data_IF_552303555562
#
_entry.id   IF_552303555562
#
_cell.length_a   1.000
_cell.length_b   1.000
_cell.length_c   1.000
_cell.angle_alpha   90.00
_cell.angle_beta   90.00
_cell.angle_gamma   90.00
#
_symmetry.space_group_name_H-M   'P 1'
#
loop_
_entity.id
_entity.type
_entity.pdbx_description
1 polymer ?
#
# COMPACT_ATOMS: atom_id res chain seq x y z
N UNK A 1 1.84 -25.66 8.46
CA UNK A 1 1.07 -24.10 9.45
C UNK A 1 1.72 -23.11 8.16
N UNK A 2 0.57 -22.85 6.95
CA UNK A 2 0.89 -21.33 6.34
C UNK A 2 1.16 -20.33 7.32
N UNK A 3 2.28 -19.89 7.62
CA UNK A 3 2.09 -18.22 8.55
C UNK A 3 1.36 -17.04 7.78
N UNK A 4 0.09 -16.98 8.14
CA UNK A 4 -0.27 -15.69 7.45
C UNK A 4 1.01 -14.44 7.92
N UNK A 5 0.99 -14.03 6.37
CA UNK A 5 2.39 -13.18 6.56
C UNK A 5 1.56 -11.98 6.57
N UNK A 6 1.48 -11.65 7.87
CA UNK A 6 0.93 -10.05 8.65
C UNK A 6 2.13 -9.11 7.61
N UNK A 7 0.81 -8.57 6.91
CA UNK A 7 1.40 -7.25 5.87
C UNK A 7 1.12 -6.14 6.96
N UNK A 8 2.22 -5.13 7.39
CA UNK A 8 2.07 -4.48 7.90
C UNK A 8 1.15 -3.13 6.97
N UNK A 9 0.19 -1.99 7.88
CA UNK A 9 -0.32 -1.75 7.10
C UNK A 9 0.46 -0.22 7.94
N UNK A 10 0.46 0.99 6.95
CA UNK A 10 1.06 2.18 7.27
C UNK A 10 -0.16 3.04 6.84
N UNK A 11 -0.17 4.30 7.87
CA UNK A 11 -1.76 5.67 8.06
C UNK A 11 -0.14 6.20 7.11
N UNK A 12 -0.49 7.49 5.91
CA UNK A 12 -0.33 8.43 5.12
C UNK A 12 -1.18 9.00 4.57
N UNK A 13 -1.56 10.23 5.59
CA UNK A 13 -2.46 11.22 5.44
C UNK A 13 -3.72 10.22 5.83
N UNK A 14 -4.63 9.88 4.88
CA UNK A 14 -5.82 9.56 4.80
C UNK A 14 -5.84 8.19 3.91
N UNK A 15 -4.50 8.12 3.29
CA UNK A 15 -4.47 6.33 2.89
C UNK A 15 -3.98 5.65 3.66
N UNK A 16 -4.26 4.23 3.85
CA UNK A 16 -3.20 3.20 4.34
C UNK A 16 -3.22 2.11 3.38
N UNK A 17 -1.22 2.24 3.24
CA UNK A 17 -0.26 1.72 2.55
C UNK A 17 0.10 0.44 3.01
N UNK A 18 0.15 -0.71 2.34
CA UNK A 18 0.56 -2.11 2.52
C UNK A 18 1.76 -1.97 2.67
N UNK A 19 3.12 -2.70 3.34
CA UNK A 19 4.06 -2.51 3.77
C UNK A 19 4.84 -3.62 3.61
N UNK A 20 5.66 -4.10 2.32
CA UNK A 20 6.29 -5.06 2.00
C UNK A 20 7.58 -5.16 2.41
N UNK A 21 8.14 -6.05 3.19
CA UNK A 21 9.51 -6.25 3.56
C UNK A 21 10.34 -6.10 2.21
N UNK A 22 10.14 -6.79 1.20
CA UNK A 22 10.80 -7.27 -0.03
C UNK A 22 9.90 -7.57 -1.20
N UNK A 23 10.73 -7.88 -1.94
CA UNK A 23 9.43 -8.23 -3.63
C UNK A 23 8.70 -9.42 -3.05
N UNK A 24 9.65 -10.86 -2.56
CA UNK A 24 9.55 -12.14 -1.95
C UNK A 24 7.83 -11.97 -1.24
N UNK A 25 8.58 -10.99 0.05
CA UNK A 25 6.96 -10.97 0.66
C UNK A 25 5.38 -10.50 0.09
N UNK A 26 5.86 -8.90 -0.70
CA UNK A 26 4.80 -8.73 -1.49
C UNK A 26 4.29 -9.78 -2.54
N UNK A 27 4.88 -10.84 -3.38
CA UNK A 27 4.90 -11.83 -4.31
C UNK A 27 4.22 -12.98 -3.38
N UNK A 28 4.13 -13.17 -2.28
CA UNK A 28 3.88 -14.18 -1.38
C UNK A 28 2.21 -13.98 -0.73
N UNK A 29 2.55 -12.94 -0.26
CA UNK A 29 0.96 -11.80 -0.14
C UNK A 29 -0.34 -11.44 -0.60
N UNK A 30 0.57 -11.32 -2.72
CA UNK A 30 -0.32 -11.52 -3.92
C UNK A 30 -0.78 -12.26 -4.67
N UNK A 31 0.16 -13.88 -4.28
CA UNK A 31 -0.21 -14.91 -4.92
C UNK A 31 -0.14 -16.22 -3.93
N UNK A 32 -0.72 -16.02 -2.68
CA UNK A 32 -0.96 -17.17 -1.85
C UNK A 32 -1.19 -18.47 -1.61
N UNK A 33 0.03 -19.37 -2.09
CA UNK A 33 -0.49 -20.34 -2.42
C UNK A 33 -0.65 -21.08 -3.92
N UNK A 34 -0.17 -20.41 -4.98
CA UNK A 34 -0.73 -20.39 -6.19
C UNK A 34 -1.82 -19.68 -7.47
N UNK A 35 -2.34 -18.78 -6.66
CA UNK A 35 -3.79 -18.13 -6.57
C UNK A 35 -3.25 -16.16 -6.44
N UNK A 36 -3.50 -16.11 -7.56
CA UNK A 36 -3.64 -14.26 -7.67
C UNK A 36 -4.66 -14.28 -6.72
N UNK A 37 -4.86 -13.14 -6.01
CA UNK A 37 -5.90 -11.71 -5.33
C UNK A 37 -6.29 -11.42 -6.31
N UNK A 38 -7.81 -11.39 -6.57
CA UNK A 38 -8.48 -10.12 -7.48
C UNK A 38 -8.43 -8.97 -6.68
N UNK A 39 -8.37 -8.12 -7.79
CA UNK A 39 -8.92 -6.54 -7.30
C UNK A 39 -7.89 -5.57 -7.31
N UNK A 40 -7.90 -4.63 -7.32
CA UNK A 40 -6.95 -3.22 -7.76
C UNK A 40 -5.75 -3.06 -7.07
N UNK A 41 -4.46 -3.24 -7.92
CA UNK A 41 -3.35 -3.11 -6.97
C UNK A 41 -2.85 -1.78 -7.22
N UNK A 42 -2.52 -0.66 -6.31
CA UNK A 42 -2.52 1.50 -7.00
C UNK A 42 -0.68 1.02 -6.55
N UNK A 43 0.19 1.56 -6.96
CA UNK A 43 1.86 2.20 -6.50
C UNK A 43 0.96 3.24 -6.31
N UNK A 44 1.47 4.03 -4.55
CA UNK A 44 0.68 5.39 -4.29
C UNK A 44 2.45 5.96 -4.25
N UNK A 45 2.80 6.79 -5.42
CA UNK A 45 4.00 8.10 -5.11
C UNK A 45 3.16 9.44 -4.23
N UNK A 46 4.08 10.31 -4.28
CA UNK A 46 4.17 11.56 -3.32
C UNK A 46 2.85 12.09 -4.37
N UNK A 47 2.96 12.30 -5.61
CA UNK A 47 1.67 13.21 -6.20
C UNK A 47 0.57 12.30 -6.40
N UNK A 48 0.48 11.34 -5.45
CA UNK A 48 -1.29 10.85 -5.87
C UNK A 48 -1.89 10.92 -4.73
N UNK A 49 -0.86 11.13 -3.53
CA UNK A 49 -1.03 11.56 -1.54
C UNK A 49 -1.80 12.87 -2.10
N UNK A 50 -1.01 13.31 -2.90
CA UNK A 50 -0.86 14.58 -2.57
C UNK A 50 -3.10 15.17 -3.75
N UNK A 51 -2.95 14.48 -5.12
CA UNK A 51 -4.63 14.29 -5.70
C UNK A 51 -5.51 13.62 -5.25
N UNK A 52 -5.18 13.28 -4.24
CA UNK A 52 -6.39 12.27 -3.69
C UNK A 52 -6.68 13.14 -2.39
N UNK A 53 -5.94 14.30 -1.97
CA UNK A 53 -6.27 15.34 -0.94
C UNK A 53 -7.12 16.53 -1.74
N UNK A 54 -7.10 16.75 -2.58
CA UNK A 54 -7.95 17.83 -3.65
C UNK A 54 -9.28 17.33 -4.63
N UNK A 55 -9.29 16.22 -4.82
CA UNK A 55 -9.72 15.34 -5.80
C UNK A 55 -10.45 14.07 -5.33
N UNK A 56 -12.32 14.44 -4.74
CA UNK A 56 -12.98 13.41 -4.38
C UNK A 56 -13.18 12.20 -4.90
N UNK A 57 -13.09 12.31 -6.42
CA UNK A 57 -13.61 11.13 -7.07
C UNK A 57 -12.25 10.20 -7.38
N UNK A 58 -11.01 10.91 -7.20
CA UNK A 58 -10.23 10.18 -7.22
C UNK A 58 -9.68 9.83 -5.96
N UNK A 59 -10.25 10.51 -4.73
CA UNK A 59 -9.96 9.86 -3.60
C UNK A 59 -10.83 8.60 -3.54
N UNK A 60 -12.28 8.53 -3.96
CA UNK A 60 -13.30 7.68 -4.19
C UNK A 60 -12.79 6.47 -4.62
N UNK A 61 -11.88 6.63 -6.08
CA UNK A 61 -11.34 5.42 -6.63
C UNK A 61 -10.34 4.77 -5.96
N UNK A 62 -9.51 5.42 -5.49
CA UNK A 62 -8.22 4.91 -5.12
C UNK A 62 -8.45 3.98 -3.49
N UNK A 63 -9.72 4.77 -2.48
CA UNK A 63 -10.22 4.13 -1.27
C UNK A 63 -10.83 2.45 -2.00
N UNK A 64 -11.63 2.55 -3.15
CA UNK A 64 -12.02 1.18 -3.49
C UNK A 64 -10.88 0.33 -3.75
N UNK A 65 -9.49 0.84 -4.23
CA UNK A 65 -8.65 -0.12 -4.38
C UNK A 65 -8.30 -1.60 -3.34
N UNK A 66 -8.34 -2.39 -3.39
CA UNK A 66 -8.01 -3.91 -2.46
C UNK A 66 -6.18 -3.60 -1.99
N UNK A 67 -5.51 -3.27 -2.98
CA UNK A 67 -4.28 -3.38 -2.58
C UNK A 67 -3.64 -2.11 -3.01
N UNK A 68 -2.95 -1.25 -1.86
CA UNK A 68 -2.28 0.55 -1.95
C UNK A 68 -0.84 -0.04 -1.50
N UNK A 69 0.36 0.22 -2.06
CA UNK A 69 1.42 -0.16 -1.45
C UNK A 69 2.41 1.53 -2.11
N UNK A 70 3.13 1.71 -1.45
CA UNK A 70 4.40 2.77 -1.38
C UNK A 70 5.22 2.61 -2.06
N UNK A 71 5.05 3.56 -3.42
CA UNK A 71 6.00 4.21 -4.32
C UNK A 71 6.85 5.18 -4.39
N UNK A 72 7.96 4.80 -4.73
CA UNK A 72 8.95 6.00 -4.68
C UNK A 72 9.61 6.36 -3.14
N UNK A 73 10.32 7.35 -3.72
CA UNK A 73 11.56 7.59 -2.04
C UNK A 73 10.37 8.73 -0.75
N UNK A 74 9.81 9.12 -1.52
CA UNK A 74 9.21 10.24 -0.67
C UNK A 74 8.56 9.71 0.01
N UNK A 75 7.57 8.50 -0.32
CA UNK A 75 6.34 7.80 0.47
C UNK A 75 7.07 7.05 1.18
N UNK A 76 8.19 6.31 0.64
CA UNK A 76 8.72 5.25 1.72
C UNK A 76 9.29 5.81 2.93
N UNK A 77 10.35 7.01 2.82
CA UNK A 77 10.77 7.79 3.71
C UNK A 77 9.67 8.48 4.58
N UNK A 78 8.24 8.77 4.01
CA UNK A 78 7.27 9.43 5.06
C UNK A 78 6.86 8.02 6.31
N UNK A 79 6.92 6.52 5.62
CA UNK A 79 6.23 5.77 6.66
C UNK A 79 7.18 5.72 7.35
N UNK A 80 8.83 5.36 7.24
CA UNK A 80 10.03 5.08 8.49
C UNK A 80 10.07 6.30 9.09
N UNK A 81 9.50 7.62 8.91
CA UNK A 81 9.89 8.81 9.79
C UNK A 81 8.70 8.82 11.04
N UNK A 82 7.45 8.06 10.36
CA UNK A 82 6.13 7.68 11.03
C UNK A 82 5.96 6.59 11.96
N UNK A 83 6.74 5.43 11.50
CA UNK A 83 7.48 4.51 12.49
C UNK A 83 8.62 4.50 13.55
N UNK A 84 8.82 5.49 13.60
CA UNK A 84 10.10 5.90 14.54
C UNK A 84 9.39 7.29 15.44
N UNK A 85 8.38 7.28 15.95
CA UNK A 85 8.17 8.21 17.20
C UNK A 85 6.81 6.99 17.87
#
# INVERSE_FOLDING_TARGET
MKTTLMVPEYRIRHLNILGWRNMAHALESLWPGGVLCKGTLIAINAEKVLVTEDDNAIRELVDLAEYKYADGISVVRAIRKNTRR
#
